data_IF_899891748239
#
_entry.id   IF_899891748239
#
_cell.length_a   1.000
_cell.length_b   1.000
_cell.length_c   1.000
_cell.angle_alpha   90.00
_cell.angle_beta   90.00
_cell.angle_gamma   90.00
#
_symmetry.space_group_name_H-M   'P 1'
#
loop_
_entity.id
_entity.type
_entity.pdbx_description
1 polymer ?
#
# COMPACT_ATOMS: atom_id res chain seq x y z
N UNK A 1 39.02 -4.90 26.31
CA UNK A 1 38.19 -5.44 27.14
C UNK A 1 36.76 -4.66 26.91
N UNK A 2 35.90 -4.41 26.02
CA UNK A 2 35.09 -6.06 25.07
C UNK A 2 33.66 -5.93 25.58
N UNK A 3 32.75 -4.93 25.74
CA UNK A 3 31.66 -5.44 26.06
C UNK A 3 31.05 -5.46 24.75
N UNK A 4 30.07 -6.94 24.68
CA UNK A 4 29.58 -7.27 23.98
C UNK A 4 28.53 -6.63 23.94
N UNK A 5 27.73 -6.17 23.14
CA UNK A 5 26.07 -5.68 22.99
C UNK A 5 25.48 -6.74 22.72
N UNK A 6 24.92 -7.13 23.79
CA UNK A 6 23.62 -8.36 23.56
C UNK A 6 22.95 -8.20 22.48
N UNK A 7 22.91 -8.78 21.77
CA UNK A 7 21.97 -8.93 20.73
C UNK A 7 21.01 -10.12 21.35
N UNK A 8 20.32 -9.24 21.93
CA UNK A 8 18.53 -9.77 22.16
C UNK A 8 17.81 -10.25 20.38
N UNK A 9 18.26 -11.14 20.28
CA UNK A 9 16.95 -11.82 19.03
C UNK A 9 15.68 -11.22 19.15
N UNK A 10 14.90 -10.37 18.95
CA UNK A 10 13.29 -10.32 19.38
C UNK A 10 13.32 -11.48 18.59
N UNK A 11 12.52 -12.19 19.57
CA UNK A 11 11.54 -13.41 19.13
C UNK A 11 10.46 -13.05 18.65
N UNK A 12 9.97 -13.17 17.09
CA UNK A 12 8.97 -12.71 16.40
C UNK A 12 7.60 -13.01 17.90
N UNK A 13 6.87 -12.40 17.96
CA UNK A 13 5.25 -12.05 18.42
C UNK A 13 4.65 -13.28 18.24
N UNK A 14 4.13 -14.47 18.61
CA UNK A 14 3.56 -15.06 17.61
C UNK A 14 1.87 -14.61 17.08
N UNK A 15 1.27 -13.67 17.66
CA UNK A 15 0.48 -12.69 17.17
C UNK A 15 0.67 -11.94 16.22
N UNK A 16 2.13 -11.46 16.10
CA UNK A 16 2.23 -10.86 14.83
C UNK A 16 2.53 -11.52 13.81
N UNK A 17 3.41 -12.66 13.78
CA UNK A 17 3.71 -13.93 12.61
C UNK A 17 1.87 -13.94 12.53
N UNK A 18 1.30 -14.21 13.50
CA UNK A 18 -0.34 -15.05 12.73
C UNK A 18 -0.63 -13.65 11.89
N UNK A 19 -0.86 -12.22 12.13
CA UNK A 19 -1.17 -11.32 11.33
C UNK A 19 -0.62 -11.16 10.11
N UNK A 20 1.02 -11.14 10.08
CA UNK A 20 1.52 -11.14 8.79
C UNK A 20 1.24 -12.14 7.94
N UNK A 21 0.85 -13.21 8.53
CA UNK A 21 0.67 -14.44 7.68
C UNK A 21 -0.68 -14.27 6.73
N UNK A 22 -1.67 -13.79 7.61
CA UNK A 22 -3.02 -12.96 7.41
C UNK A 22 -3.02 -12.40 6.13
N UNK A 23 -2.42 -11.21 6.85
CA UNK A 23 -2.13 -10.04 5.46
C UNK A 23 -1.63 -10.70 4.29
N UNK A 24 -0.84 -11.51 4.48
CA UNK A 24 -0.04 -11.78 3.08
C UNK A 24 -1.25 -12.65 2.17
N UNK A 25 -1.47 -13.62 2.63
CA UNK A 25 -3.01 -14.65 2.06
C UNK A 25 -3.95 -14.16 1.76
N UNK A 26 -4.39 -12.47 2.45
CA UNK A 26 -5.37 -11.97 1.77
C UNK A 26 -5.02 -11.16 0.47
N UNK A 27 -3.38 -10.65 1.03
CA UNK A 27 -2.98 -10.19 -0.04
C UNK A 27 -2.90 -10.93 -1.75
N UNK A 28 -2.43 -12.58 -1.30
CA UNK A 28 -1.80 -13.13 -2.75
C UNK A 28 -3.59 -13.43 -3.21
N UNK A 29 -4.55 -13.79 -2.68
CA UNK A 29 -5.70 -13.69 -2.93
C UNK A 29 -6.70 -12.49 -3.85
N UNK A 30 -6.03 -11.66 -3.90
CA UNK A 30 -6.38 -9.94 -4.37
C UNK A 30 -6.53 -10.25 -5.83
N UNK A 31 -4.75 -10.93 -6.16
CA UNK A 31 -5.27 -11.20 -8.01
C UNK A 31 -6.04 -12.24 -8.43
N UNK A 32 -5.86 -12.92 -7.67
CA UNK A 32 -6.85 -14.27 -8.21
C UNK A 32 -8.60 -13.23 -8.41
N UNK A 33 -8.96 -12.80 -7.23
CA UNK A 33 -10.38 -11.81 -7.53
C UNK A 33 -10.18 -11.45 -8.72
N UNK A 34 -9.57 -10.25 -8.62
CA UNK A 34 -9.27 -9.55 -10.26
C UNK A 34 -9.20 -10.24 -11.42
N UNK A 35 -8.59 -11.39 -11.77
CA UNK A 35 -8.59 -12.28 -12.77
C UNK A 35 -10.07 -12.90 -12.69
N UNK A 36 -10.80 -13.54 -12.12
CA UNK A 36 -12.00 -13.74 -12.15
C UNK A 36 -13.13 -12.62 -12.41
N UNK A 37 -12.72 -11.35 -11.99
CA UNK A 37 -13.53 -10.43 -12.70
C UNK A 37 -13.23 -9.55 -14.30
N UNK A 38 -12.35 -10.75 -14.73
CA UNK A 38 -11.93 -9.83 -15.91
C UNK A 38 -12.76 -9.11 -17.17
N UNK A 39 -14.06 -9.34 -16.80
CA UNK A 39 -14.96 -8.17 -17.64
C UNK A 39 -14.73 -7.07 -17.61
N UNK A 40 -14.43 -6.36 -16.36
CA UNK A 40 -14.28 -5.24 -15.23
C UNK A 40 -12.99 -4.26 -15.85
N UNK A 41 -12.91 -3.38 -16.44
CA UNK A 41 -11.25 -2.41 -16.58
C UNK A 41 -10.65 -2.02 -15.97
N UNK A 42 -9.28 -2.53 -15.40
CA UNK A 42 -8.47 -2.26 -14.42
C UNK A 42 -8.32 -0.86 -13.62
N UNK A 43 -9.10 0.11 -14.65
CA UNK A 43 -9.35 1.21 -14.14
C UNK A 43 -10.60 1.48 -13.20
N UNK A 44 -11.40 0.76 -13.49
CA UNK A 44 -12.85 1.12 -12.88
C UNK A 44 -13.11 -0.03 -11.47
N UNK A 45 -12.19 -0.88 -11.55
CA UNK A 45 -11.57 -1.26 -10.34
C UNK A 45 -10.89 -0.46 -9.55
N UNK A 46 -9.87 0.35 -10.11
CA UNK A 46 -8.97 1.77 -9.66
C UNK A 46 -9.73 2.22 -9.19
N UNK A 47 -10.84 3.20 -9.84
CA UNK A 47 -12.25 4.39 -9.35
C UNK A 47 -12.64 3.91 -7.97
N UNK A 48 -13.02 2.07 -7.99
CA UNK A 48 -13.96 2.36 -6.60
C UNK A 48 -13.45 1.90 -6.07
N UNK A 49 -12.13 1.95 -6.16
CA UNK A 49 -11.17 1.46 -4.70
C UNK A 49 -10.99 2.86 -3.95
N UNK A 50 -10.60 3.91 -5.04
CA UNK A 50 -10.11 5.39 -4.46
C UNK A 50 -11.72 6.01 -4.21
N UNK A 51 -12.67 5.59 -4.50
CA UNK A 51 -13.95 6.38 -4.16
C UNK A 51 -14.48 5.80 -2.54
N UNK A 52 -14.46 4.04 -2.35
CA UNK A 52 -14.51 3.65 -1.22
C UNK A 52 -13.37 4.56 -0.18
N UNK A 53 -12.25 4.21 -0.17
CA UNK A 53 -11.07 4.42 0.28
C UNK A 53 -11.73 6.26 0.91
N UNK A 54 -11.74 7.41 0.26
CA UNK A 54 -12.24 8.45 0.30
C UNK A 54 -13.81 8.44 1.40
N UNK A 55 -14.64 8.04 0.91
CA UNK A 55 -15.90 7.73 2.02
C UNK A 55 -15.93 7.22 3.39
N UNK A 56 -14.86 5.62 3.10
CA UNK A 56 -14.64 5.60 4.87
C UNK A 56 -13.42 6.28 5.50
N UNK A 57 -12.39 7.29 4.71
CA UNK A 57 -11.46 8.04 5.33
C UNK A 57 -12.81 9.32 5.79
N UNK A 58 -13.28 9.56 5.18
CA UNK A 58 -13.78 10.83 5.23
C UNK A 58 -15.08 10.73 6.39
N UNK A 59 -15.37 9.17 6.39
CA UNK A 59 -16.11 9.17 7.80
C UNK A 59 -15.54 8.93 9.02
N UNK A 60 -14.60 8.53 8.51
CA UNK A 60 -13.34 8.45 10.18
C UNK A 60 -12.91 10.02 10.58
N UNK A 61 -12.89 10.82 9.28
CA UNK A 61 -12.18 12.23 9.85
C UNK A 61 -13.76 13.02 10.42
N UNK A 62 -14.74 12.60 9.95
CA UNK A 62 -15.97 12.76 10.51
C UNK A 62 -16.13 12.70 11.98
N UNK A 63 -16.08 11.82 12.23
CA UNK A 63 -15.93 10.73 13.36
C UNK A 63 -15.44 11.37 14.56
N UNK A 64 -13.88 11.90 14.10
CA UNK A 64 -12.74 12.24 14.35
C UNK A 64 -13.15 13.66 14.88
N UNK A 65 -13.74 14.81 14.03
CA UNK A 65 -13.72 15.94 13.90
C UNK A 65 -12.72 16.75 13.26
N UNK A 66 -11.74 16.29 12.86
CA UNK A 66 -10.28 16.23 12.37
C UNK A 66 -10.46 17.47 11.43
N UNK A 67 -11.20 17.75 11.01
CA UNK A 67 -11.52 18.78 9.43
C UNK A 67 -10.60 19.78 9.64
N UNK A 68 -10.31 20.29 10.95
CA UNK A 68 -9.09 21.30 10.82
C UNK A 68 -8.06 21.15 10.55
N UNK A 69 -7.31 19.95 10.42
CA UNK A 69 -6.13 19.29 10.02
C UNK A 69 -6.04 18.86 8.19
N UNK A 70 -7.44 18.72 7.95
CA UNK A 70 -7.63 18.38 6.47
C UNK A 70 -7.58 19.71 6.17
N UNK A 71 -8.25 21.11 6.45
CA UNK A 71 -8.03 22.27 5.90
C UNK A 71 -6.59 22.68 6.14
N UNK A 72 -6.18 22.47 7.07
CA UNK A 72 -4.46 23.53 7.54
C UNK A 72 -3.57 22.42 6.07
N UNK A 73 -3.73 21.20 5.59
CA UNK A 73 -3.19 20.49 4.55
C UNK A 73 -3.71 21.17 3.59
N UNK A 74 -4.92 21.32 2.89
CA UNK A 74 -5.43 21.90 1.58
C UNK A 74 -4.59 23.74 1.79
N UNK A 75 -4.74 24.07 2.56
CA UNK A 75 -3.96 25.36 2.44
C UNK A 75 -2.89 25.91 2.23
N UNK A 76 -1.65 24.88 2.78
CA UNK A 76 -0.51 24.65 3.01
C UNK A 76 -0.25 24.20 1.72
N UNK A 77 0.17 25.12 0.77
CA UNK A 77 0.90 24.94 -0.76
C UNK A 77 2.02 23.74 -0.70
N UNK A 78 2.75 23.29 -0.03
CA UNK A 78 4.25 22.59 0.05
C UNK A 78 3.64 21.23 0.35
N UNK A 79 2.56 20.95 1.51
CA UNK A 79 1.94 19.84 1.83
C UNK A 79 0.78 19.70 1.00
N UNK A 80 -0.27 20.10 0.33
CA UNK A 80 -0.71 19.92 -0.42
C UNK A 80 -0.09 19.47 -2.15
N UNK A 81 0.97 20.01 -2.42
CA UNK A 81 1.51 19.65 -3.89
C UNK A 81 2.11 18.11 -3.68
N UNK A 82 3.09 17.90 -2.11
CA UNK A 82 3.21 16.74 -1.86
C UNK A 82 2.30 15.42 -1.59
N UNK A 83 0.69 15.76 -0.70
CA UNK A 83 0.11 14.77 -1.03
C UNK A 83 -0.54 14.57 -2.22
N UNK A 84 -0.74 15.31 -3.57
CA UNK A 84 -1.45 15.33 -4.70
C UNK A 84 -0.15 14.06 -5.25
N UNK A 85 1.10 15.21 -5.42
CA UNK A 85 1.66 13.79 -5.94
C UNK A 85 2.34 12.39 -5.57
N UNK A 86 2.18 12.07 -4.31
CA UNK A 86 2.23 11.12 -3.37
C UNK A 86 0.77 10.02 -3.74
N UNK A 87 0.08 10.57 -4.10
CA UNK A 87 -1.33 9.92 -4.22
C UNK A 87 -1.52 9.55 -5.54
N UNK A 88 -0.95 10.57 -6.63
CA UNK A 88 -0.54 10.32 -7.89
C UNK A 88 0.66 9.37 -8.02
N UNK A 89 1.87 8.99 -7.56
CA UNK A 89 2.73 7.97 -7.45
C UNK A 89 1.75 6.66 -6.92
N UNK A 90 1.00 6.52 -5.87
CA UNK A 90 0.70 5.19 -4.97
C UNK A 90 -0.83 4.78 -6.25
N UNK A 91 -1.88 6.01 -6.86
CA UNK A 91 -2.59 5.59 -7.72
C UNK A 91 -1.79 4.69 -9.17
N UNK A 92 -0.89 5.10 -9.50
CA UNK A 92 -0.16 4.86 -10.53
C UNK A 92 0.15 3.28 -10.38
N UNK A 93 1.27 3.18 -9.51
CA UNK A 93 1.41 1.94 -8.93
C UNK A 93 0.36 1.07 -8.53
N UNK A 94 -0.39 1.17 -7.86
CA UNK A 94 -1.70 0.17 -7.83
C UNK A 94 -2.64 -0.23 -9.47
N UNK A 95 -2.44 0.88 -10.13
CA UNK A 95 -2.89 0.92 -11.68
C UNK A 95 -2.31 0.08 -12.51
N UNK A 96 -1.14 -0.07 -12.31
CA UNK A 96 -0.11 -0.33 -12.85
C UNK A 96 -0.21 -2.02 -12.51
N UNK A 97 0.00 -2.51 -11.03
CA UNK A 97 -0.70 -3.51 -10.78
C UNK A 97 -1.87 -4.22 -11.34
N UNK A 98 -2.77 -3.55 -10.99
CA UNK A 98 -4.51 -4.05 -11.36
C UNK A 98 -4.11 -4.58 -12.98
N UNK A 99 -3.52 -3.56 -13.75
CA UNK A 99 -3.25 -3.71 -15.20
C UNK A 99 -2.51 -5.01 -15.84
N UNK A 100 -1.71 -4.84 -15.23
CA UNK A 100 -0.70 -5.66 -15.14
C UNK A 100 -1.49 -7.46 -15.01
N UNK A 101 -1.74 -7.58 -13.46
CA UNK A 101 -2.68 -8.64 -13.50
C UNK A 101 -3.78 -9.54 -13.90
N UNK A 102 -4.51 -8.04 -14.37
CA UNK A 102 -5.79 -8.16 -15.32
C UNK A 102 -4.80 -9.12 -17.37
N UNK A 103 -4.04 -8.35 -17.64
CA UNK A 103 -3.30 -8.69 -18.45
C UNK A 103 -2.73 -9.55 -18.53
N UNK A 104 -2.07 -10.74 -17.02
CA UNK A 104 -1.53 -11.79 -17.47
C UNK A 104 -0.37 -11.47 -16.99
N UNK A 105 -0.10 -10.75 -16.91
CA UNK A 105 1.48 -10.44 -16.18
C UNK A 105 2.12 -10.36 -15.41
N UNK A 106 1.15 -11.41 -14.35
CA UNK A 106 1.12 -11.43 -12.73
C UNK A 106 2.98 -11.77 -12.59
N UNK A 107 3.42 -12.58 -13.62
CA UNK A 107 5.00 -13.28 -13.02
C UNK A 107 5.79 -11.68 -13.32
N UNK A 108 5.49 -10.92 -13.87
CA UNK A 108 6.30 -9.88 -14.48
C UNK A 108 6.35 -8.51 -13.33
N UNK A 109 4.79 -9.10 -12.54
CA UNK A 109 4.77 -7.56 -11.42
C UNK A 109 5.33 -8.31 -10.49
N UNK A 110 5.62 -10.14 -10.18
CA UNK A 110 6.07 -10.41 -8.47
C UNK A 110 7.33 -10.18 -8.87
N UNK A 111 8.12 -10.28 -9.81
CA UNK A 111 9.40 -9.17 -10.45
C UNK A 111 10.16 -8.14 -9.80
N UNK A 112 8.89 -7.12 -10.76
CA UNK A 112 8.98 -5.58 -9.94
C UNK A 112 8.50 -5.51 -8.47
N UNK A 113 7.75 -6.27 -7.48
CA UNK A 113 8.37 -6.23 -6.42
C UNK A 113 9.28 -6.89 -5.75
N UNK A 114 10.47 -7.65 -6.57
CA UNK A 114 11.56 -7.49 -5.72
C UNK A 114 12.52 -6.45 -5.82
N UNK A 115 12.22 -5.72 -6.40
CA UNK A 115 13.03 -4.28 -6.70
C UNK A 115 13.06 -3.77 -5.36
N UNK A 116 11.73 -3.33 -4.57
CA UNK A 116 11.50 -2.58 -3.07
C UNK A 116 12.62 -3.21 -2.34
N UNK A 117 13.07 -5.03 -1.86
CA UNK A 117 13.60 -4.98 -1.14
C UNK A 117 15.15 -4.72 -1.56
N UNK A 118 15.48 -5.12 -2.52
CA UNK A 118 16.99 -4.83 -3.29
C UNK A 118 17.10 -3.24 -3.15
N UNK A 119 16.24 -2.58 -3.30
CA UNK A 119 16.60 -1.28 -2.76
C UNK A 119 16.38 -0.75 -1.78
N UNK A 120 15.91 -1.42 -0.82
CA UNK A 120 16.47 -0.86 0.97
C UNK A 120 17.51 -1.72 1.38
N UNK A 121 17.99 -2.81 0.45
CA UNK A 121 19.50 -3.52 0.81
C UNK A 121 20.59 -2.44 0.52
N UNK A 122 19.92 -1.77 -0.76
CA UNK A 122 21.32 -0.88 -1.59
C UNK A 122 21.34 0.49 -0.91
N UNK A 123 20.23 0.90 -0.42
CA UNK A 123 20.25 2.02 0.55
C UNK A 123 20.44 2.27 2.39
N UNK A 124 20.63 0.81 2.55
CA UNK A 124 21.38 0.15 3.90
C UNK A 124 20.23 0.32 4.70
N UNK A 125 19.08 0.39 4.18
CA UNK A 125 17.60 0.77 5.30
C UNK A 125 17.38 -0.88 5.84
#
# INVERSE_FOLDING_TARGET
MGKLENGESRKADPIGVAYAVTAFLLWGILPLYWKALGSVGALEILMHRILWSFVFTALIVSYRRQWKGVKKILTERKRRTAVVFGSIFVGLNWGIYIWAVNSNHVVDTSLGYYINPLLSVFLGM
#
